data_IF_775638291365
#
_entry.id   IF_775638291365
#
_cell.length_a   1.000
_cell.length_b   1.000
_cell.length_c   1.000
_cell.angle_alpha   90.00
_cell.angle_beta   90.00
_cell.angle_gamma   90.00
#
_symmetry.space_group_name_H-M   'P 1'
#
loop_
_entity.id
_entity.type
_entity.pdbx_description
1 polymer ?
#
# COMPACT_ATOMS: atom_id res chain seq x y z
N UNK A 1 13.90 -4.51 4.91
CA UNK A 1 14.65 -3.24 5.27
C UNK A 1 13.79 -1.88 4.54
N UNK A 2 13.02 -1.71 5.23
CA UNK A 2 12.22 -0.47 4.31
C UNK A 2 12.32 0.94 3.68
N UNK A 3 12.79 1.19 2.18
CA UNK A 3 13.04 2.28 1.36
C UNK A 3 13.33 3.31 2.29
N UNK A 4 14.20 4.33 2.84
CA UNK A 4 14.47 6.01 3.24
C UNK A 4 13.27 6.48 2.10
N UNK A 5 12.40 7.35 3.32
CA UNK A 5 11.22 8.10 2.81
C UNK A 5 11.89 8.96 1.37
N UNK A 6 13.30 9.38 1.70
CA UNK A 6 13.65 10.14 0.55
C UNK A 6 13.95 9.42 -0.54
N UNK A 7 14.12 8.36 -0.50
CA UNK A 7 14.47 7.85 -2.21
C UNK A 7 12.58 6.77 -2.42
N UNK A 8 11.75 6.78 -1.61
CA UNK A 8 10.40 6.43 -2.07
C UNK A 8 9.97 7.75 -2.97
N UNK A 9 10.43 9.07 -2.21
CA UNK A 9 9.46 10.07 -2.79
C UNK A 9 10.20 10.54 -4.09
N UNK A 10 11.24 10.34 -4.00
CA UNK A 10 12.28 10.41 -5.49
C UNK A 10 12.17 9.91 -6.77
N UNK A 11 11.52 8.26 -6.38
CA UNK A 11 10.78 7.55 -6.86
C UNK A 11 9.79 7.65 -7.70
N UNK A 12 8.65 8.59 -6.87
CA UNK A 12 7.61 9.34 -7.06
C UNK A 12 7.34 10.48 -8.04
N UNK A 13 8.73 11.52 -7.82
CA UNK A 13 9.10 12.37 -8.66
C UNK A 13 9.43 11.80 -9.67
N UNK A 14 9.96 11.02 -9.62
CA UNK A 14 10.63 10.44 -11.22
C UNK A 14 9.52 10.01 -12.56
N UNK A 15 8.54 9.20 -11.62
CA UNK A 15 7.35 8.72 -12.08
C UNK A 15 6.41 10.17 -12.12
N UNK A 16 6.30 11.58 -12.52
CA UNK A 16 5.53 12.24 -12.84
C UNK A 16 4.52 12.81 -11.65
N UNK A 17 4.40 11.93 -10.51
CA UNK A 17 3.58 12.33 -9.26
C UNK A 17 3.56 13.89 -9.30
N UNK A 18 2.37 14.51 -8.85
CA UNK A 18 2.04 15.52 -8.49
C UNK A 18 2.63 15.87 -7.14
N UNK A 19 3.46 17.03 -7.01
CA UNK A 19 3.88 17.30 -5.71
C UNK A 19 3.11 17.20 -4.20
N UNK A 20 2.03 17.61 -4.38
CA UNK A 20 1.40 17.56 -3.30
C UNK A 20 1.23 16.31 -3.49
N UNK A 21 0.74 15.54 -4.29
CA UNK A 21 0.95 13.71 -3.93
C UNK A 21 1.61 13.19 -3.14
N UNK A 22 2.81 13.54 -3.92
CA UNK A 22 4.28 13.10 -2.74
C UNK A 22 4.32 13.48 -1.55
N UNK A 23 4.25 14.86 -1.32
CA UNK A 23 3.65 15.08 0.27
C UNK A 23 2.78 14.24 0.95
N UNK A 24 1.80 14.00 0.64
CA UNK A 24 1.17 13.22 1.36
C UNK A 24 1.23 11.66 1.09
N UNK A 25 1.80 11.23 0.08
CA UNK A 25 2.68 9.81 0.57
C UNK A 25 3.42 9.90 1.06
N UNK A 26 4.32 10.65 1.22
CA UNK A 26 5.72 10.75 2.19
C UNK A 26 5.44 10.78 4.23
N UNK A 27 3.76 11.66 4.27
CA UNK A 27 3.74 11.41 5.19
C UNK A 27 2.68 10.18 5.82
N UNK A 28 2.13 9.61 4.64
CA UNK A 28 1.70 7.94 5.14
C UNK A 28 2.87 7.02 5.08
N UNK A 29 3.73 7.18 4.46
CA UNK A 29 4.79 6.40 4.42
C UNK A 29 5.50 6.59 6.21
N UNK A 30 5.51 7.55 6.57
CA UNK A 30 6.35 7.84 7.80
C UNK A 30 5.06 6.89 8.95
N UNK A 31 3.85 7.41 8.82
CA UNK A 31 2.97 7.05 9.43
C UNK A 31 3.15 5.06 9.56
N UNK A 32 3.59 4.36 8.39
CA UNK A 32 3.54 3.15 7.99
C UNK A 32 4.94 2.86 8.90
N UNK A 33 5.94 3.32 8.61
CA UNK A 33 7.33 3.02 9.30
C UNK A 33 7.20 3.01 10.63
N UNK A 34 6.71 3.75 11.03
CA UNK A 34 6.19 4.29 12.79
C UNK A 34 4.85 2.86 13.22
N UNK A 35 4.62 2.68 12.37
CA UNK A 35 3.57 1.30 13.07
C UNK A 35 2.03 1.86 13.06
N UNK A 36 1.79 3.16 12.98
CA UNK A 36 0.57 4.18 13.10
C UNK A 36 -0.69 3.15 12.23
N UNK A 37 -0.31 2.46 11.25
CA UNK A 37 -1.10 1.95 10.24
C UNK A 37 -1.23 0.31 10.39
N UNK A 38 -0.54 -0.16 11.67
CA UNK A 38 -0.84 -1.59 11.75
C UNK A 38 -1.92 -2.47 12.23
N UNK A 39 -3.14 -1.86 12.79
CA UNK A 39 -4.21 -1.87 12.97
C UNK A 39 -4.79 -3.38 12.07
N UNK A 40 -5.60 -3.92 13.26
CA UNK A 40 -6.26 -5.04 12.23
C UNK A 40 -7.68 -4.99 13.31
N UNK A 41 -8.57 -5.74 12.46
CA UNK A 41 -9.91 -6.18 12.86
C UNK A 41 -10.83 -7.19 11.89
N UNK A 42 -12.01 -7.75 12.53
CA UNK A 42 -12.67 -8.21 11.29
C UNK A 42 -13.97 -7.70 10.46
N UNK A 43 -13.80 -6.31 10.97
CA UNK A 43 -15.05 -5.72 10.78
C UNK A 43 -15.64 -6.31 8.87
N UNK A 44 -15.05 -6.28 8.45
CA UNK A 44 -15.67 -6.93 6.96
C UNK A 44 -16.42 -7.82 6.65
N UNK A 45 -15.33 -9.22 7.99
CA UNK A 45 -16.19 -10.69 7.95
C UNK A 45 -17.77 -10.18 8.75
N UNK A 46 -17.22 -9.22 9.98
CA UNK A 46 -18.58 -9.52 10.82
C UNK A 46 -19.69 -8.73 9.87
N UNK A 47 -19.42 -7.33 9.36
CA UNK A 47 -20.71 -6.87 8.29
C UNK A 47 -21.16 -7.58 6.93
N UNK A 48 -20.17 -8.30 6.44
CA UNK A 48 -20.16 -8.73 4.97
C UNK A 48 -20.74 -10.57 5.38
N UNK A 49 -20.09 -10.86 6.15
CA UNK A 49 -19.92 -12.70 5.88
C UNK A 49 -18.87 -13.26 5.22
N UNK A 50 -18.20 -12.14 4.77
CA UNK A 50 -17.45 -12.86 3.78
C UNK A 50 -15.86 -12.46 4.73
N UNK A 51 -14.60 -12.90 5.09
CA UNK A 51 -13.29 -12.67 5.33
C UNK A 51 -12.92 -11.41 4.44
N UNK A 52 -12.17 -10.65 4.92
CA UNK A 52 -11.44 -9.59 4.44
C UNK A 52 -10.07 -10.88 3.08
N UNK A 53 -10.31 -10.22 1.93
CA UNK A 53 -8.95 -11.04 1.06
C UNK A 53 -7.97 -10.79 1.58
N UNK A 54 -6.92 -11.18 1.57
CA UNK A 54 -5.41 -11.01 1.55
C UNK A 54 -5.05 -10.85 0.12
N UNK A 55 -3.24 -10.21 0.87
CA UNK A 55 -2.63 -9.56 -0.83
C UNK A 55 -2.30 -10.87 -1.32
N UNK A 56 -1.88 -11.97 -0.81
CA UNK A 56 -1.37 -13.12 -1.38
C UNK A 56 -2.55 -14.05 -2.19
N UNK A 57 -4.19 -13.54 -2.12
CA UNK A 57 -5.07 -14.40 -2.42
C UNK A 57 -5.46 -13.49 -3.61
N UNK A 58 -5.02 -11.99 -3.74
CA UNK A 58 -5.39 -11.30 -4.74
C UNK A 58 -4.46 -11.23 -5.67
N UNK A 59 -3.47 -11.37 -5.61
CA UNK A 59 -1.95 -11.48 -6.62
C UNK A 59 -2.45 -12.69 -6.89
N UNK A 60 -2.57 -13.36 -6.40
CA UNK A 60 -2.90 -15.15 -7.20
C UNK A 60 -4.37 -15.04 -8.21
N UNK A 61 -5.63 -14.22 -8.09
CA UNK A 61 -6.45 -14.29 -8.27
C UNK A 61 -6.25 -13.25 -9.95
N UNK A 62 -4.96 -12.15 -9.67
CA UNK A 62 -4.88 -11.15 -10.91
C UNK A 62 -3.58 -11.77 -11.40
N UNK A 63 -2.43 -12.37 -11.07
CA UNK A 63 -1.31 -12.95 -11.67
C UNK A 63 -1.16 -12.63 -13.17
N UNK A 64 -2.49 -13.52 -14.31
CA UNK A 64 -1.87 -13.08 -15.36
C UNK A 64 -1.25 -11.08 -15.87
N UNK A 65 -1.96 -10.68 -15.04
CA UNK A 65 -1.76 -8.66 -15.11
C UNK A 65 -0.75 -8.68 -14.54
N UNK A 66 -0.25 -8.82 -13.42
CA UNK A 66 0.93 -8.48 -12.24
C UNK A 66 1.87 -9.26 -12.87
N UNK A 67 2.00 -10.61 -13.90
CA UNK A 67 3.16 -11.20 -13.94
C UNK A 67 3.43 -10.61 -15.20
N UNK A 68 2.78 -9.67 -16.22
CA UNK A 68 2.67 -8.93 -17.69
C UNK A 68 2.95 -10.07 -18.65
N UNK A 69 1.85 -10.66 -18.75
CA UNK A 69 1.56 -12.16 -20.11
C UNK A 69 1.25 -10.89 -20.74
#
# INVERSE_FOLDING_TARGET
QDLPIDEYCASLETMGVPAYIVQHLSGAMEDYQNGVMSGADDNVERLTGRRSMTVGEFARAHAATLNGS
#
